data_IF_779203004607
#
_entry.id   IF_779203004607
#
_cell.length_a   1.000
_cell.length_b   1.000
_cell.length_c   1.000
_cell.angle_alpha   90.00
_cell.angle_beta   90.00
_cell.angle_gamma   90.00
#
_symmetry.space_group_name_H-M   'P 1'
#
loop_
_entity.id
_entity.type
_entity.pdbx_description
1 polymer ?
#
# COMPACT_ATOMS: atom_id res chain seq x y z
N UNK A 1 -34.49 -2.89 27.86
CA UNK A 1 -33.60 -2.15 27.19
C UNK A 1 -34.36 -1.83 25.54
N UNK A 2 -34.41 -0.78 25.64
CA UNK A 2 -34.90 -0.21 24.19
C UNK A 2 -34.04 -0.72 23.69
N UNK A 3 -34.11 -1.29 22.13
CA UNK A 3 -33.42 -1.59 21.36
C UNK A 3 -33.57 -0.23 20.11
N UNK A 4 -32.60 0.74 19.78
CA UNK A 4 -32.25 1.49 18.38
C UNK A 4 -32.16 0.88 17.56
N UNK A 5 -32.95 0.15 16.14
CA UNK A 5 -32.37 -0.11 15.16
C UNK A 5 -31.56 1.08 14.02
N UNK A 6 -30.20 0.88 13.85
CA UNK A 6 -29.64 2.11 13.53
C UNK A 6 -29.66 1.11 12.09
N UNK A 7 -30.15 1.93 10.86
CA UNK A 7 -30.15 1.78 9.46
C UNK A 7 -28.27 2.03 8.51
N UNK A 8 -27.16 1.07 9.17
CA UNK A 8 -26.22 1.67 7.78
C UNK A 8 -26.44 1.65 6.57
N UNK A 9 -26.25 2.98 6.14
CA UNK A 9 -26.24 3.04 4.71
C UNK A 9 -25.05 2.35 4.10
N UNK A 10 -25.63 1.52 2.83
CA UNK A 10 -24.78 0.63 2.03
C UNK A 10 -23.06 1.38 1.64
N UNK A 11 -23.28 2.47 1.62
CA UNK A 11 -21.80 3.00 1.51
C UNK A 11 -21.36 3.88 2.76
N UNK A 12 -21.26 3.55 3.82
CA UNK A 12 -20.82 3.70 4.87
C UNK A 12 -19.31 2.68 4.72
N UNK A 13 -18.50 1.93 4.19
CA UNK A 13 -17.45 1.51 4.34
C UNK A 13 -16.86 2.03 2.49
N UNK A 14 -17.78 2.74 1.82
CA UNK A 14 -17.10 3.53 0.81
C UNK A 14 -16.44 4.45 0.79
N UNK A 15 -16.55 5.35 1.63
CA UNK A 15 -16.46 6.08 2.01
C UNK A 15 -15.03 6.86 2.62
N UNK A 16 -13.72 7.18 1.49
CA UNK A 16 -12.76 7.09 1.36
C UNK A 16 -12.01 5.87 0.58
N UNK A 17 -12.58 5.22 -0.40
CA UNK A 17 -12.36 4.50 -0.94
C UNK A 17 -12.47 5.07 -2.67
N UNK A 18 -11.41 5.04 -3.68
CA UNK A 18 -11.80 5.61 -5.27
C UNK A 18 -11.92 3.91 -6.18
N UNK A 19 -13.18 4.91 -6.58
CA UNK A 19 -13.72 3.78 -7.67
C UNK A 19 -14.77 2.82 -7.01
N UNK A 20 -15.02 2.72 -5.41
CA UNK A 20 -14.92 1.86 -4.42
C UNK A 20 -13.95 0.99 -4.07
N UNK A 21 -12.97 0.83 -4.53
CA UNK A 21 -12.06 -0.34 -4.84
C UNK A 21 -10.73 -0.32 -4.13
N UNK A 22 -10.08 0.77 -4.37
CA UNK A 22 -8.83 1.28 -3.64
C UNK A 22 -8.70 2.60 -2.48
N UNK A 23 -7.84 1.69 -1.24
CA UNK A 23 -7.84 3.03 -0.30
C UNK A 23 -7.42 4.24 -0.93
N UNK A 24 -7.50 5.51 -0.63
CA UNK A 24 -6.66 6.58 -1.05
C UNK A 24 -5.49 6.56 -0.32
N UNK A 25 -4.98 5.90 0.73
CA UNK A 25 -3.74 5.64 0.96
C UNK A 25 -3.20 4.50 -0.23
N UNK A 26 -3.43 3.85 -0.37
CA UNK A 26 -2.80 2.83 -1.44
C UNK A 26 -2.98 3.49 -2.66
N UNK A 27 -3.70 4.08 -3.14
CA UNK A 27 -3.62 5.10 -4.52
C UNK A 27 -2.19 6.05 -4.07
N UNK A 28 -2.28 7.08 -3.05
CA UNK A 28 -0.69 8.32 -2.92
C UNK A 28 0.05 7.21 -2.92
N UNK A 29 0.85 5.87 -2.04
CA UNK A 29 1.71 5.03 -2.13
C UNK A 29 1.92 4.40 -3.40
N UNK A 30 0.86 4.04 -4.51
CA UNK A 30 0.96 3.60 -5.55
C UNK A 30 1.34 4.40 -6.63
N UNK A 31 1.24 6.19 -6.52
CA UNK A 31 1.57 6.93 -7.36
C UNK A 31 2.82 7.43 -7.23
N UNK A 32 3.29 7.26 -5.38
CA UNK A 32 4.71 7.40 -4.74
C UNK A 32 5.62 6.49 -5.49
N UNK A 33 5.10 5.20 -5.67
CA UNK A 33 6.17 3.79 -6.05
C UNK A 33 6.11 4.22 -7.84
N UNK A 34 5.72 4.26 -8.74
CA UNK A 34 5.35 4.08 -10.15
C UNK A 34 5.59 5.41 -11.06
N UNK A 35 5.49 6.95 -10.12
CA UNK A 35 6.28 7.62 -10.71
C UNK A 35 7.59 7.98 -10.62
N UNK A 36 8.30 7.75 -9.84
CA UNK A 36 9.71 7.93 -9.57
C UNK A 36 10.02 6.41 -10.78
N UNK A 37 9.60 5.23 -10.73
CA UNK A 37 10.45 4.02 -11.21
C UNK A 37 10.05 4.42 -13.15
N UNK A 38 8.58 5.33 -13.39
CA UNK A 38 8.29 5.63 -14.52
C UNK A 38 9.44 6.40 -15.31
N UNK A 39 9.77 7.35 -14.17
CA UNK A 39 10.74 8.19 -14.53
C UNK A 39 12.21 8.04 -15.09
N UNK A 40 12.38 6.53 -14.16
CA UNK A 40 13.88 5.60 -14.41
C UNK A 40 13.93 5.64 -15.59
N UNK A 41 12.59 4.48 -15.66
CA UNK A 41 12.64 3.88 -17.14
C UNK A 41 12.81 5.02 -18.56
N UNK A 42 11.87 5.45 -18.11
CA UNK A 42 12.35 6.70 -19.27
C UNK A 42 13.40 6.88 -19.82
N UNK A 43 14.08 7.60 -18.36
CA UNK A 43 15.64 8.39 -18.79
C UNK A 43 16.73 7.01 -19.21
N UNK A 44 16.78 5.99 -17.82
CA UNK A 44 18.14 5.44 -17.77
C UNK A 44 18.28 4.20 -19.30
N UNK A 45 16.59 4.28 -19.33
CA UNK A 45 17.01 2.65 -20.70
C UNK A 45 17.32 3.28 -22.25
N UNK A 46 18.24 2.74 -22.58
CA UNK A 46 18.99 3.18 -23.67
C UNK A 46 18.53 2.30 -24.67
N UNK A 47 17.20 2.13 -24.97
CA UNK A 47 16.33 1.57 -25.70
C UNK A 47 15.95 2.41 -26.88
N UNK A 48 15.30 1.55 -27.76
CA UNK A 48 14.57 2.04 -29.00
C UNK A 48 12.78 2.54 -28.42
N UNK A 49 12.11 3.39 -28.63
CA UNK A 49 10.68 4.09 -28.50
C UNK A 49 9.89 2.21 -27.82
N UNK A 50 9.58 2.03 -29.06
CA UNK A 50 8.70 0.71 -28.91
C UNK A 50 8.92 0.04 -27.55
N UNK A 51 9.95 -0.95 -27.25
CA UNK A 51 10.88 -1.59 -26.48
C UNK A 51 10.91 -0.95 -25.01
N UNK A 52 11.71 0.41 -25.38
CA UNK A 52 11.19 0.97 -23.89
C UNK A 52 9.87 0.97 -23.52
N UNK A 53 9.02 1.73 -24.43
CA UNK A 53 7.45 1.42 -23.75
C UNK A 53 7.26 0.26 -23.25
N UNK A 54 7.12 -1.01 -24.07
CA UNK A 54 6.48 -2.25 -23.75
C UNK A 54 7.72 -2.84 -22.08
N UNK A 55 8.91 -2.10 -22.03
CA UNK A 55 9.73 -2.68 -20.99
C UNK A 55 9.14 -2.01 -19.65
N UNK A 56 9.04 -0.70 -19.60
CA UNK A 56 8.29 0.03 -18.86
C UNK A 56 6.90 -0.36 -18.22
N UNK A 57 6.04 -0.70 -19.03
CA UNK A 57 4.97 -0.93 -18.82
C UNK A 57 4.73 -2.26 -18.07
N UNK A 58 5.71 -3.29 -18.23
CA UNK A 58 5.79 -4.65 -17.82
C UNK A 58 6.69 -4.53 -16.15
N UNK A 59 6.91 -3.48 -16.25
CA UNK A 59 8.00 -3.30 -14.69
C UNK A 59 6.77 -2.38 -14.27
N UNK A 60 6.03 -1.52 -14.22
CA UNK A 60 5.11 -0.43 -13.74
C UNK A 60 4.25 -0.95 -13.46
N UNK A 61 3.21 -1.75 -14.01
CA UNK A 61 2.27 -2.26 -14.28
C UNK A 61 2.05 -3.47 -12.92
N UNK A 62 3.21 -4.09 -12.53
CA UNK A 62 3.29 -4.81 -11.66
C UNK A 62 3.37 -4.07 -9.83
N UNK A 63 3.89 -3.22 -10.30
CA UNK A 63 4.73 -2.67 -9.43
C UNK A 63 3.46 -1.52 -8.79
N UNK A 64 2.93 -0.76 -9.42
CA UNK A 64 1.40 0.21 -9.64
C UNK A 64 0.66 -0.66 -8.86
N UNK A 65 -0.25 -1.90 -9.81
CA UNK A 65 -1.21 -3.39 -9.14
C UNK A 65 -0.86 -3.70 -7.66
N UNK A 66 0.33 -4.31 -7.40
CA UNK A 66 0.95 -4.34 -6.07
C UNK A 66 0.44 -3.04 -5.28
N UNK A 67 0.77 -2.15 -5.47
CA UNK A 67 0.64 -0.78 -4.62
C UNK A 67 -0.51 -0.54 -4.23
N UNK A 68 -1.72 -0.64 -5.57
CA UNK A 68 -2.79 -0.58 -4.99
C UNK A 68 -3.79 -1.43 -4.54
N UNK A 69 -3.60 -2.97 -4.71
CA UNK A 69 -3.73 -4.12 -3.81
C UNK A 69 -3.42 -4.29 -2.19
N UNK A 70 -2.07 -3.86 -2.05
CA UNK A 70 -1.34 -3.28 -0.52
C UNK A 70 -1.78 -4.73 -0.33
N UNK A 71 -1.13 -4.96 1.17
CA UNK A 71 -0.64 -6.41 1.79
C UNK A 71 -1.74 -6.88 3.04
N UNK A 72 -2.49 -7.76 2.89
CA UNK A 72 -3.92 -7.85 4.06
C UNK A 72 -4.51 -6.41 4.48
N UNK A 73 -5.13 -6.17 3.34
CA UNK A 73 -6.06 -5.26 3.81
C UNK A 73 -5.02 -3.88 4.32
N UNK A 74 -3.94 -3.71 4.74
CA UNK A 74 -3.14 -2.45 4.61
C UNK A 74 -2.02 -2.09 3.11
N UNK A 75 -2.42 -0.18 3.67
CA UNK A 75 -1.30 0.24 3.25
C UNK A 75 0.41 -0.17 3.31
N UNK A 76 1.00 -0.30 2.23
CA UNK A 76 2.21 -0.81 1.77
C UNK A 76 3.07 -0.27 3.18
N UNK A 77 3.07 1.12 3.23
CA UNK A 77 3.86 1.85 4.53
C UNK A 77 3.57 1.20 5.62
N UNK A 78 2.17 1.11 6.03
CA UNK A 78 1.75 0.43 7.30
C UNK A 78 2.16 -0.92 7.60
N UNK A 79 2.43 -1.89 6.39
CA UNK A 79 2.65 -3.36 6.83
C UNK A 79 4.10 -2.94 6.90
N UNK A 80 4.92 -2.34 6.43
CA UNK A 80 6.26 -2.31 6.27
C UNK A 80 6.53 -1.53 7.97
N UNK A 81 6.14 -0.29 8.05
CA UNK A 81 6.31 0.07 9.26
C UNK A 81 5.38 -0.82 10.89
N UNK A 82 4.85 -1.76 10.71
CA UNK A 82 4.54 -3.07 11.14
C UNK A 82 5.86 -3.91 11.38
N UNK A 83 6.30 -4.41 10.51
CA UNK A 83 7.28 -5.04 9.83
C UNK A 83 8.53 -4.62 10.40
N UNK A 84 9.08 -3.32 10.46
CA UNK A 84 9.94 -2.60 10.49
C UNK A 84 10.28 -2.57 12.22
N UNK A 85 8.71 -2.21 12.83
CA UNK A 85 8.55 -2.37 14.57
C UNK A 85 8.89 -3.45 15.44
N UNK A 86 8.09 -4.57 14.18
CA UNK A 86 8.38 -5.97 14.66
C UNK A 86 10.16 -6.22 14.85
N UNK A 87 10.57 -6.16 14.03
CA UNK A 87 11.74 -6.28 13.47
C UNK A 87 12.66 -6.13 14.68
N UNK A 88 12.39 -4.37 14.66
CA UNK A 88 13.04 -3.91 15.86
C UNK A 88 12.89 -4.76 17.69
N UNK A 89 11.72 -5.10 17.69
CA UNK A 89 11.03 -5.34 19.24
C UNK A 89 11.68 -7.24 18.58
N UNK A 90 11.95 -8.00 18.23
CA UNK A 90 12.46 -9.33 17.73
C UNK A 90 13.73 -9.25 18.70
N UNK A 91 14.38 -8.14 18.87
CA UNK A 91 15.21 -8.19 19.88
C UNK A 91 15.17 -7.80 21.58
N UNK A 92 14.16 -7.74 21.80
CA UNK A 92 13.38 -7.95 23.31
C UNK A 92 12.34 -8.78 23.50
N UNK A 93 13.23 -9.81 23.31
CA UNK A 93 11.88 -10.95 24.21
C UNK A 93 12.32 -10.93 25.47
N UNK A 94 11.30 -10.14 26.23
CA UNK A 94 11.45 -10.05 27.15
C UNK A 94 11.03 -11.12 27.86
N UNK A 95 11.33 -12.16 28.37
CA UNK A 95 10.60 -13.09 29.54
C UNK A 95 10.71 -12.25 30.70
N UNK A 96 9.16 -12.51 30.42
CA UNK A 96 8.27 -11.86 31.92
C UNK A 96 7.12 -10.54 31.53
N UNK A 97 7.51 -9.69 30.43
CA UNK A 97 6.47 -9.36 30.05
C UNK A 97 5.99 -8.01 31.07
N UNK A 98 7.13 -7.66 31.37
CA UNK A 98 6.88 -6.16 32.16
C UNK A 98 7.58 -4.83 31.77
N UNK A 99 6.45 -4.07 31.39
CA UNK A 99 6.99 -2.83 30.77
C UNK A 99 7.52 -1.74 31.16
N UNK A 100 8.63 -1.62 31.82
CA UNK A 100 9.25 -0.60 32.32
C UNK A 100 8.51 0.90 31.70
N UNK A 101 7.57 1.53 32.20
CA UNK A 101 7.57 3.18 31.86
C UNK A 101 8.13 4.23 31.86
#
# INVERSE_FOLDING_TARGET
MNHEVYYLPVNFTDAGRVFGLFEIRNLVEAVLLTLPLLYFCMVLLPLSLTPKLITTMVLVVPVGGFALIGISDDSLTRWLGCWWRWRRARRTILFRGEVKK
#
